data_IF_487416562640
#
_entry.id   IF_487416562640
#
_cell.length_a   1.000
_cell.length_b   1.000
_cell.length_c   1.000
_cell.angle_alpha   90.00
_cell.angle_beta   90.00
_cell.angle_gamma   90.00
#
_symmetry.space_group_name_H-M   'P 1'
#
loop_
_entity.id
_entity.type
_entity.pdbx_description
1 polymer ?
#
# COMPACT_ATOMS: atom_id res chain seq x y z
N UNK A 1 -5.11 -19.08 -14.59
CA UNK A 1 -4.06 -18.33 -15.14
C UNK A 1 -4.71 -16.86 -14.80
N UNK A 2 -4.04 -16.57 -13.75
CA UNK A 2 -2.51 -16.74 -13.41
C UNK A 2 -2.18 -17.14 -11.47
N UNK A 3 -1.32 -18.32 -11.39
CA UNK A 3 -1.05 -18.82 -10.05
C UNK A 3 0.36 -19.01 -9.77
N UNK A 4 1.13 -18.33 -10.31
CA UNK A 4 2.67 -17.79 -10.76
C UNK A 4 3.69 -16.53 -10.84
N UNK A 5 2.68 -14.99 -10.44
CA UNK A 5 3.80 -14.24 -10.09
C UNK A 5 3.08 -13.27 -8.69
N UNK A 6 3.63 -14.07 -7.57
CA UNK A 6 3.60 -13.48 -6.32
C UNK A 6 4.48 -12.42 -6.26
N UNK A 7 5.70 -12.57 -6.70
CA UNK A 7 6.91 -11.34 -6.64
C UNK A 7 7.18 -10.70 -7.60
N UNK A 8 7.40 -9.11 -7.35
CA UNK A 8 7.48 -7.96 -8.12
C UNK A 8 5.74 -7.47 -8.64
N UNK A 9 4.67 -7.70 -8.04
CA UNK A 9 3.34 -7.30 -8.37
C UNK A 9 2.73 -6.68 -7.04
N UNK A 10 3.14 -7.17 -6.04
CA UNK A 10 2.38 -6.19 -4.51
C UNK A 10 2.99 -4.81 -4.18
N UNK A 11 2.00 -3.54 -4.17
CA UNK A 11 1.93 -2.14 -3.56
C UNK A 11 1.58 -2.33 -2.35
N UNK A 12 2.01 -0.77 -2.02
CA UNK A 12 2.14 -0.23 -0.89
C UNK A 12 0.04 0.00 -1.15
N UNK A 13 -0.60 -0.12 -0.17
CA UNK A 13 -1.95 0.87 -0.07
C UNK A 13 -1.93 2.27 -0.93
N UNK A 14 -2.69 2.61 -1.81
CA UNK A 14 -2.23 4.23 -2.44
C UNK A 14 -3.66 4.48 -2.55
N UNK A 15 -4.33 5.77 -2.80
CA UNK A 15 -5.56 6.21 -4.03
C UNK A 15 -4.87 7.31 -4.86
N UNK A 16 -5.84 7.79 -5.64
CA UNK A 16 -5.64 9.32 -5.99
C UNK A 16 -5.89 10.44 -5.11
N UNK A 17 -5.51 11.11 -5.11
CA UNK A 17 -5.40 12.93 -4.62
C UNK A 17 -5.86 13.81 -5.11
N UNK A 18 -7.27 13.92 -4.88
CA UNK A 18 -7.54 15.60 -5.96
C UNK A 18 -6.63 16.55 -5.60
N UNK A 19 -6.96 17.19 -6.81
CA UNK A 19 -5.97 18.75 -6.61
C UNK A 19 -6.28 19.92 -5.80
N UNK A 20 -5.18 19.60 -4.54
CA UNK A 20 -5.13 20.48 -3.31
C UNK A 20 -5.36 19.46 -2.20
N UNK A 21 -5.85 18.53 -2.53
CA UNK A 21 -5.93 17.39 -0.87
C UNK A 21 -4.84 17.21 -0.74
N UNK A 22 -4.47 17.29 1.19
CA UNK A 22 -3.12 16.86 1.63
C UNK A 22 -3.10 15.30 1.44
N UNK A 23 -1.68 15.05 0.72
CA UNK A 23 -1.70 13.76 0.58
C UNK A 23 -1.00 12.74 1.61
N UNK A 24 -1.03 13.07 2.96
CA UNK A 24 -1.28 12.04 3.72
C UNK A 24 -2.26 11.79 4.68
N UNK A 25 -3.27 13.35 4.27
CA UNK A 25 -4.75 12.73 4.58
C UNK A 25 -5.23 11.56 3.98
N UNK A 26 -5.08 11.65 2.69
CA UNK A 26 -5.61 10.65 1.98
C UNK A 26 -4.94 9.50 1.79
N UNK A 27 -3.21 9.56 2.12
CA UNK A 27 -2.74 8.15 2.22
C UNK A 27 -3.22 7.80 3.67
N UNK A 28 -3.93 7.86 4.47
CA UNK A 28 -4.53 7.20 5.78
C UNK A 28 -5.67 6.60 5.62
N UNK A 29 -6.36 7.40 4.62
CA UNK A 29 -8.08 7.08 4.86
C UNK A 29 -8.00 5.69 3.73
N UNK A 30 -6.81 6.34 2.40
CA UNK A 30 -7.02 4.91 1.97
C UNK A 30 -6.54 3.63 2.34
N UNK A 31 -5.29 3.72 3.46
CA UNK A 31 -4.99 2.52 4.09
C UNK A 31 -5.78 1.91 4.99
N UNK A 32 -6.83 3.18 5.39
CA UNK A 32 -8.11 2.29 6.38
C UNK A 32 -9.32 1.88 5.33
N UNK A 33 -9.15 2.29 4.12
CA UNK A 33 -10.45 1.50 3.12
C UNK A 33 -9.92 0.36 2.57
N UNK A 34 -8.75 0.36 2.16
CA UNK A 34 -8.10 -1.06 1.27
C UNK A 34 -7.23 -2.01 2.73
N UNK A 35 -7.40 -1.93 3.85
CA UNK A 35 -6.81 -2.78 4.96
C UNK A 35 -7.73 -3.02 6.28
N UNK A 36 -8.74 -1.56 6.28
CA UNK A 36 -9.63 -1.68 7.80
C UNK A 36 -9.21 -1.59 8.78
N UNK A 37 -7.78 -1.26 8.54
CA UNK A 37 -7.26 -0.50 10.18
C UNK A 37 -7.16 1.12 9.78
N UNK A 38 -7.06 1.96 11.01
CA UNK A 38 -6.59 3.19 11.20
C UNK A 38 -5.13 3.31 10.94
N UNK A 39 -4.78 4.43 10.30
CA UNK A 39 -3.17 4.86 10.39
C UNK A 39 -3.28 5.70 11.47
N UNK A 40 -3.33 5.58 12.80
CA UNK A 40 -3.16 6.46 13.68
C UNK A 40 -1.61 7.14 14.31
N UNK A 41 -0.68 6.33 13.90
CA UNK A 41 0.39 6.55 14.25
C UNK A 41 1.54 7.93 13.81
N UNK A 42 2.27 8.33 14.22
CA UNK A 42 3.11 9.21 14.11
C UNK A 42 3.66 8.73 12.42
N UNK A 43 3.56 9.65 11.54
CA UNK A 43 4.06 8.97 10.31
C UNK A 43 5.29 9.52 9.45
N UNK A 44 6.44 8.75 9.10
CA UNK A 44 7.41 8.91 8.74
C UNK A 44 7.28 9.35 7.36
N UNK A 45 7.50 10.50 6.70
CA UNK A 45 8.06 10.57 5.52
C UNK A 45 9.42 9.61 4.55
N UNK A 46 8.34 8.73 4.19
CA UNK A 46 9.82 8.12 2.51
C UNK A 46 9.73 8.66 1.48
N UNK A 47 9.05 10.10 1.32
CA UNK A 47 9.23 10.95 -0.25
C UNK A 47 8.44 10.04 -1.07
N UNK A 48 8.94 10.04 -2.35
CA UNK A 48 7.94 9.48 -3.63
C UNK A 48 9.15 9.01 -4.65
N UNK A 49 8.28 8.26 -5.08
CA UNK A 49 8.90 7.02 -6.74
C UNK A 49 8.21 7.86 -7.43
N UNK A 50 8.95 7.38 -9.05
CA UNK A 50 7.81 7.52 -10.16
C UNK A 50 7.93 5.97 -10.44
N UNK A 51 6.86 5.79 -11.06
CA UNK A 51 6.19 4.55 -11.46
C UNK A 51 6.91 4.01 -13.51
N UNK A 52 7.35 3.32 -13.26
CA UNK A 52 7.34 3.00 -15.26
C UNK A 52 5.82 3.16 -15.85
N UNK A 53 4.78 3.28 -15.57
CA UNK A 53 3.37 4.24 -15.79
C UNK A 53 3.72 5.59 -15.77
N UNK A 54 4.47 6.03 -15.56
CA UNK A 54 4.67 7.92 -15.23
C UNK A 54 3.66 8.33 -13.81
N UNK A 55 3.10 7.65 -13.33
CA UNK A 55 2.88 7.81 -12.40
C UNK A 55 3.31 8.52 -10.89
N UNK A 56 3.44 9.12 -10.15
CA UNK A 56 4.12 9.78 -8.92
C UNK A 56 3.47 9.06 -7.66
N UNK A 57 4.11 8.07 -6.87
CA UNK A 57 3.33 7.54 -5.34
C UNK A 57 4.17 8.31 -4.47
N UNK A 58 3.89 8.58 -3.74
CA UNK A 58 4.23 9.30 -2.22
C UNK A 58 3.87 8.41 -1.53
N UNK A 59 4.69 8.20 -0.45
CA UNK A 59 4.72 7.18 0.75
C UNK A 59 4.79 7.74 2.63
N UNK A 60 4.40 7.09 3.07
CA UNK A 60 5.01 7.08 4.84
C UNK A 60 5.31 5.23 5.06
N UNK A 61 5.56 5.69 6.12
CA UNK A 61 5.05 4.42 7.22
C UNK A 61 5.14 5.10 8.48
N UNK A 62 4.70 4.07 9.23
CA UNK A 62 3.88 4.03 10.55
C UNK A 62 3.96 3.34 11.61
N UNK A 63 4.67 2.92 12.44
CA UNK A 63 4.26 2.14 13.90
C UNK A 63 2.91 1.48 14.24
N UNK A 64 2.48 0.49 14.07
CA UNK A 64 1.21 -0.12 14.80
C UNK A 64 1.49 -1.29 14.88
N UNK A 65 0.50 -2.19 16.10
CA UNK A 65 0.35 -3.20 16.57
C UNK A 65 -0.32 -4.15 15.90
N UNK A 66 -0.64 -5.03 15.03
CA UNK A 66 -1.48 -5.72 14.23
C UNK A 66 -2.36 -6.44 15.20
N UNK A 67 -4.52 -5.95 14.67
CA UNK A 67 -4.93 -6.41 15.44
C UNK A 67 -4.40 -8.25 15.40
N UNK A 68 -5.36 -9.08 16.50
CA UNK A 68 -5.11 -10.83 16.48
C UNK A 68 -5.93 -11.26 15.23
N UNK A 69 -5.84 -12.06 14.25
CA UNK A 69 -7.07 -12.22 13.54
C UNK A 69 -6.87 -11.42 12.26
N UNK A 70 -6.42 -10.44 12.19
CA UNK A 70 -6.54 -9.38 11.05
C UNK A 70 -7.07 -9.71 9.59
N UNK A 71 -7.84 -9.60 9.00
CA UNK A 71 -8.68 -10.24 7.63
C UNK A 71 -8.40 -8.58 6.77
N UNK A 72 -8.05 -8.30 5.79
CA UNK A 72 -8.01 -7.20 4.72
C UNK A 72 -9.99 -6.95 4.39
N UNK A 73 -10.05 -5.85 4.79
CA UNK A 73 -11.41 -5.67 4.47
C UNK A 73 -11.26 -4.09 3.37
N UNK A 74 -11.11 -4.42 2.02
CA UNK A 74 -11.23 -3.40 0.87
C UNK A 74 -12.69 -3.05 0.01
N UNK A 75 -12.97 -2.16 -0.10
CA UNK A 75 -14.35 -1.82 -0.92
C UNK A 75 -14.53 -2.54 -2.49
N UNK A 76 -15.82 -2.27 -2.64
CA UNK A 76 -15.93 -3.49 -3.58
C UNK A 76 -16.54 -2.46 -4.86
N UNK A 77 -15.83 -3.05 -5.62
CA UNK A 77 -16.01 -1.82 -7.46
C UNK A 77 -17.14 -2.96 -8.43
N UNK A 78 -17.74 -2.71 -8.87
CA UNK A 78 -18.63 -3.19 -10.17
C UNK A 78 -17.88 -3.33 -11.34
N UNK A 79 -17.75 -4.37 -12.10
CA UNK A 79 -17.05 -4.50 -13.23
C UNK A 79 -18.25 -5.40 -13.95
N UNK A 80 -18.32 -5.13 -15.56
CA UNK A 80 -19.09 -6.01 -16.37
C UNK A 80 -18.05 -7.56 -16.90
N UNK A 81 -18.62 -8.51 -16.18
CA UNK A 81 -18.18 -9.68 -16.34
C UNK A 81 -18.76 -10.73 -16.66
N UNK A 82 -18.79 -11.68 -17.74
CA UNK A 82 -17.47 -11.78 -18.36
C UNK A 82 -17.60 -10.60 -19.62
N UNK A 83 -16.48 -9.96 -20.36
CA UNK A 83 -16.36 -8.83 -21.26
C UNK A 83 -17.50 -8.61 -22.30
N UNK A 84 -18.29 -7.74 -22.69
CA UNK A 84 -19.15 -7.58 -23.12
C UNK A 84 -20.64 -8.68 -23.05
N UNK A 85 -20.67 -8.89 -21.30
CA UNK A 85 -22.02 -10.19 -21.93
C UNK A 85 -22.86 -8.80 -21.06
N UNK A 86 -23.17 -8.04 -21.10
CA UNK A 86 -24.07 -6.42 -19.63
C UNK A 86 -24.14 -7.14 -18.13
N UNK A 87 -23.65 -8.20 -17.90
CA UNK A 87 -23.61 -8.37 -16.78
C UNK A 87 -22.42 -7.97 -15.86
N UNK A 88 -23.36 -6.73 -14.87
CA UNK A 88 -22.19 -6.26 -13.71
C UNK A 88 -21.99 -7.61 -12.38
N UNK A 89 -20.40 -7.74 -12.08
CA UNK A 89 -20.35 -8.44 -10.82
C UNK A 89 -19.29 -7.57 -10.02
N UNK A 90 -19.83 -7.53 -8.93
CA UNK A 90 -18.72 -7.10 -7.88
C UNK A 90 -17.53 -8.22 -7.66
N UNK A 91 -16.35 -7.18 -7.18
CA UNK A 91 -15.15 -7.64 -7.14
C UNK A 91 -14.36 -6.82 -5.85
N UNK A 92 -13.62 -7.48 -4.50
CA UNK A 92 -12.67 -6.45 -3.61
C UNK A 92 -11.57 -5.92 -4.86
N UNK A 93 -11.73 -4.30 -4.42
CA UNK A 93 -10.56 -3.50 -5.18
C UNK A 93 -9.42 -4.73 -4.72
N UNK A 94 -9.36 -4.37 -3.47
CA UNK A 94 -7.68 -5.43 -2.63
C UNK A 94 -8.36 -7.05 -2.53
N UNK A 95 -7.96 -7.66 -3.22
CA UNK A 95 -7.98 -9.39 -2.85
C UNK A 95 -7.53 -9.73 -1.73
N UNK A 96 -6.38 -9.06 -1.00
CA UNK A 96 -5.14 -9.59 -0.43
C UNK A 96 -4.22 -8.44 0.25
N UNK A 97 -4.52 -8.02 2.02
CA UNK A 97 -3.49 -7.40 2.30
C UNK A 97 -2.42 -8.42 2.76
N UNK A 98 -1.48 -7.66 2.98
CA UNK A 98 -0.12 -8.65 3.96
C UNK A 98 1.00 -8.06 4.45
N UNK A 99 1.38 -8.42 5.59
CA UNK A 99 2.17 -7.52 6.15
C UNK A 99 3.35 -8.87 6.52
N UNK A 100 4.96 -7.64 5.72
CA UNK A 100 5.89 -9.04 5.21
C UNK A 100 7.15 -8.31 5.70
N UNK A 101 7.92 -9.27 6.19
CA UNK A 101 9.27 -8.73 6.69
C UNK A 101 9.78 -8.03 5.57
N UNK A 102 10.74 -7.00 6.04
CA UNK A 102 11.76 -6.30 4.80
C UNK A 102 12.21 -7.09 3.22
N UNK A 103 13.07 -8.00 4.29
CA UNK A 103 13.38 -8.99 3.35
C UNK A 103 12.64 -9.73 1.84
N UNK A 104 11.13 -9.83 2.42
CA UNK A 104 10.14 -10.62 1.75
C UNK A 104 9.14 -9.13 0.87
N UNK A 105 9.35 -8.36 1.73
CA UNK A 105 8.47 -7.04 0.91
C UNK A 105 9.33 -6.76 -0.55
N UNK A 106 10.65 -6.86 -0.07
CA UNK A 106 11.71 -6.42 -1.61
C UNK A 106 11.55 -7.54 -2.63
N UNK A 107 11.19 -9.08 -2.32
CA UNK A 107 11.15 -9.68 -3.34
C UNK A 107 9.45 -9.33 -3.95
N UNK A 108 8.46 -8.99 -3.49
CA UNK A 108 7.16 -9.01 -3.50
C UNK A 108 6.70 -7.78 -4.29
N UNK A 109 6.94 -6.69 -3.64
CA UNK A 109 6.61 -5.12 -4.30
C UNK A 109 7.40 -4.90 -5.45
N UNK A 110 6.41 -4.07 -6.11
CA UNK A 110 6.95 -3.81 -7.43
C UNK A 110 7.72 -2.81 -7.31
N UNK A 111 9.25 -2.95 -8.27
CA UNK A 111 10.85 -2.42 -8.11
C UNK A 111 10.45 -1.23 -8.25
N UNK A 112 9.87 -0.40 -8.52
CA UNK A 112 9.89 1.11 -8.44
C UNK A 112 9.31 1.55 -6.57
N UNK A 113 8.68 0.56 -6.35
CA UNK A 113 8.36 0.90 -4.59
C UNK A 113 9.18 0.56 -3.48
N UNK A 114 10.17 -0.38 -3.87
CA UNK A 114 11.41 -1.18 -2.95
C UNK A 114 12.62 0.18 -2.50
N UNK A 115 12.43 1.16 -3.02
CA UNK A 115 13.25 2.75 -2.42
C UNK A 115 12.65 2.98 -1.11
N UNK A 116 11.37 2.71 -1.45
CA UNK A 116 10.61 3.06 0.04
C UNK A 116 11.40 2.48 1.44
N UNK A 117 11.62 1.02 1.17
CA UNK A 117 12.26 0.03 1.76
C UNK A 117 13.07 0.60 2.44
N UNK A 118 14.13 0.89 1.49
CA UNK A 118 15.38 1.42 1.76
C UNK A 118 15.69 2.41 2.71
N UNK A 119 14.57 3.76 2.07
CA UNK A 119 14.42 4.88 3.14
C UNK A 119 13.46 4.78 4.62
N UNK A 120 13.07 4.09 4.54
CA UNK A 120 12.42 3.50 5.79
C UNK A 120 13.54 2.80 6.83
N UNK A 121 13.89 1.89 6.28
CA UNK A 121 15.34 1.31 6.98
C UNK A 121 16.32 2.31 7.60
N UNK A 122 16.83 3.47 6.81
CA UNK A 122 17.77 4.49 6.84
C UNK A 122 16.57 5.49 7.93
N UNK A 123 15.47 5.80 8.00
CA UNK A 123 14.63 6.24 8.64
C UNK A 123 14.72 6.10 10.21
N UNK A 124 14.46 4.06 10.05
CA UNK A 124 14.25 3.37 12.09
C UNK A 124 15.99 3.73 12.30
N UNK A 125 17.04 3.55 11.29
CA UNK A 125 18.53 3.63 12.19
C UNK A 125 18.80 4.75 12.82
N UNK A 126 18.48 5.68 11.94
CA UNK A 126 18.16 7.23 12.17
C UNK A 126 17.72 7.52 13.79
N UNK A 127 16.08 6.88 13.56
CA UNK A 127 15.50 7.22 14.92
C UNK A 127 15.64 6.75 15.88
N UNK A 128 16.78 5.47 15.86
CA UNK A 128 17.54 4.85 17.09
C UNK A 128 18.58 5.36 17.55
N UNK A 129 19.20 6.21 17.05
CA UNK A 129 20.38 6.74 16.89
C UNK A 129 19.80 8.31 18.28
N UNK A 130 18.98 8.91 18.05
CA UNK A 130 18.15 10.53 18.39
C UNK A 130 17.64 9.83 19.73
N UNK A 131 17.39 8.33 19.94
CA UNK A 131 16.19 7.87 21.30
C UNK A 131 17.44 7.05 22.24
N UNK A 132 18.90 7.08 22.14
CA UNK A 132 19.79 6.28 23.06
C UNK A 132 20.36 7.65 23.56
#
# INVERSE_FOLDING_TARGET
FYRKKDDGVWTIPKGEAEPGEDLLSRARTEFEEEVGIPATGDCIDLGWVKQKGGKTVYAWAFEENLPDGFQVCSNDFELEWPPRSRKMQSFPEVDQACFFSLEEARRKLKEAQTAFLDRLVEAMGSARILRA
#
